data_IF_584922056775
#
_entry.id   IF_584922056775
#
_cell.length_a   1.000
_cell.length_b   1.000
_cell.length_c   1.000
_cell.angle_alpha   90.00
_cell.angle_beta   90.00
_cell.angle_gamma   90.00
#
_symmetry.space_group_name_H-M   'P 1'
#
loop_
_entity.id
_entity.type
_entity.pdbx_description
1 polymer ?
#
# COMPACT_ATOMS: atom_id res chain seq x y z
N UNK A 1 7.89 -4.27 10.00
CA UNK A 1 6.95 -5.87 9.61
C UNK A 1 6.07 -5.33 8.29
N UNK A 2 6.20 -6.11 7.59
CA UNK A 2 5.83 -6.43 6.03
C UNK A 2 3.83 -6.00 6.36
N UNK A 3 3.58 -6.79 7.41
CA UNK A 3 2.37 -6.90 7.84
C UNK A 3 1.53 -5.43 8.13
N UNK A 4 2.76 -4.86 9.14
CA UNK A 4 2.61 -3.46 9.51
C UNK A 4 2.03 -2.60 8.43
N UNK A 5 2.80 -2.54 7.64
CA UNK A 5 2.95 -1.83 6.36
C UNK A 5 1.70 -2.12 5.44
N UNK A 6 1.32 -3.27 4.92
CA UNK A 6 0.38 -3.65 4.33
C UNK A 6 -0.80 -2.77 4.78
N UNK A 7 -1.53 -2.72 6.76
CA UNK A 7 -2.35 -2.22 7.14
C UNK A 7 -2.33 -0.96 7.05
N UNK A 8 -1.26 -0.22 7.24
CA UNK A 8 -0.83 1.25 6.83
C UNK A 8 -1.30 1.67 5.24
N UNK A 9 -1.11 1.12 4.32
CA UNK A 9 -1.59 0.94 3.05
C UNK A 9 -2.91 0.96 2.70
N UNK A 10 -3.57 0.49 3.45
CA UNK A 10 -5.03 0.15 3.54
C UNK A 10 -5.88 1.29 4.30
N UNK A 11 -5.20 1.51 5.25
CA UNK A 11 -5.42 2.74 6.17
C UNK A 11 -6.02 4.12 4.99
N UNK A 12 -4.44 3.89 4.76
CA UNK A 12 -4.44 5.64 3.79
C UNK A 12 -5.52 5.42 2.26
N UNK A 13 -5.16 4.29 2.01
CA UNK A 13 -5.94 4.11 0.91
C UNK A 13 -7.57 4.18 0.98
N UNK A 14 -7.91 3.81 2.53
CA UNK A 14 -9.43 4.13 2.74
C UNK A 14 -9.82 6.05 2.87
N UNK A 15 -8.62 6.42 3.85
CA UNK A 15 -8.72 7.87 4.12
C UNK A 15 -8.91 8.88 2.70
N UNK A 16 -8.07 8.56 1.98
CA UNK A 16 -7.53 8.87 0.92
C UNK A 16 -8.55 9.09 -0.89
N UNK A 17 -9.14 7.72 -0.52
CA UNK A 17 -9.31 7.27 -1.91
C UNK A 17 -8.41 6.88 -2.90
N UNK A 18 -8.34 8.07 -3.80
CA UNK A 18 -7.37 7.94 -4.51
C UNK A 18 -5.79 8.60 -4.06
N UNK A 19 -4.61 7.77 -4.58
CA UNK A 19 -3.57 8.43 -3.84
C UNK A 19 -2.29 7.82 -4.89
N UNK A 20 -1.18 8.28 -5.37
CA UNK A 20 -0.53 7.37 -6.54
C UNK A 20 0.95 6.59 -5.74
N UNK A 21 1.01 5.71 -6.10
CA UNK A 21 2.46 4.77 -5.75
C UNK A 21 3.44 5.40 -4.95
N UNK A 22 3.97 6.40 -5.86
CA UNK A 22 4.99 7.25 -5.19
C UNK A 22 4.50 8.13 -3.98
N UNK A 23 3.58 8.75 -3.67
CA UNK A 23 2.99 9.59 -2.49
C UNK A 23 2.92 8.56 -1.41
N UNK A 24 2.60 6.94 -1.73
CA UNK A 24 2.39 6.06 -0.70
C UNK A 24 4.15 5.76 -0.14
N UNK A 25 4.50 5.45 -1.24
CA UNK A 25 5.92 4.88 -0.94
C UNK A 25 6.82 6.33 -0.30
N UNK A 26 6.46 7.48 -0.54
CA UNK A 26 7.11 8.29 0.42
C UNK A 26 6.35 8.59 1.98
N UNK A 27 5.28 8.32 2.29
CA UNK A 27 4.83 7.99 3.05
C UNK A 27 5.57 7.15 3.98
N UNK A 28 5.36 5.99 3.45
CA UNK A 28 6.13 5.18 4.34
C UNK A 28 7.07 4.45 4.19
N UNK A 29 8.22 5.57 3.57
CA UNK A 29 9.66 5.38 3.48
C UNK A 29 10.64 4.31 2.81
N UNK A 30 9.47 4.06 1.28
CA UNK A 30 9.56 2.93 0.77
C UNK A 30 9.86 3.15 -0.26
N UNK A 31 10.45 2.13 -1.61
CA UNK A 31 10.47 2.23 -2.79
C UNK A 31 9.05 2.29 -3.42
N UNK A 32 8.86 2.44 -4.97
CA UNK A 32 7.69 2.23 -5.56
C UNK A 32 7.24 1.22 -5.90
N UNK A 33 8.68 0.50 -5.71
CA UNK A 33 8.31 -0.93 -6.72
C UNK A 33 7.79 -2.03 -5.14
N UNK A 34 8.45 -1.21 -4.01
CA UNK A 34 7.94 -2.15 -3.05
C UNK A 34 6.19 -2.05 -2.73
N UNK A 35 5.37 -0.64 -3.22
CA UNK A 35 4.29 -0.43 -2.59
C UNK A 35 3.94 -1.54 -4.07
N UNK A 36 4.15 -1.64 -4.66
CA UNK A 36 3.62 -2.34 -5.90
C UNK A 36 3.46 -3.65 -5.43
N UNK A 37 4.30 -3.98 -5.29
CA UNK A 37 4.50 -5.82 -4.26
C UNK A 37 3.60 -6.08 -2.93
N UNK A 38 3.60 -5.04 -2.52
CA UNK A 38 2.68 -4.68 -1.22
C UNK A 38 0.78 -5.28 -1.96
N UNK A 39 0.83 -3.85 -2.90
CA UNK A 39 -0.82 -4.22 -3.56
C UNK A 39 -0.69 -5.33 -4.27
N UNK A 40 0.25 -5.60 -4.64
CA UNK A 40 -0.17 -7.59 -5.64
C UNK A 40 -0.95 -8.67 -4.21
N UNK A 41 0.15 -8.21 -3.15
CA UNK A 41 -0.10 -9.28 -1.95
C UNK A 41 -1.49 -9.16 -1.23
N UNK A 42 -1.60 -7.75 -0.89
CA UNK A 42 -3.77 -7.29 -0.86
C UNK A 42 -4.19 -8.00 -1.84
N UNK A 43 -4.10 -7.59 -3.21
CA UNK A 43 -4.76 -8.81 -4.40
C UNK A 43 -4.33 -10.01 -4.56
N UNK A 44 -4.04 -10.35 -3.68
CA UNK A 44 -3.94 -12.27 -3.31
C UNK A 44 -4.48 -12.38 -2.56
N UNK A 45 -4.81 -11.83 -1.31
CA UNK A 45 -5.63 -12.28 -0.32
C UNK A 45 -6.84 -11.45 -0.23
N UNK A 46 -7.08 -11.37 -1.58
CA UNK A 46 -8.78 -10.72 -1.74
C UNK A 46 -9.13 -9.39 -1.39
N UNK A 47 -8.01 -8.60 -1.36
CA UNK A 47 -8.16 -7.29 -0.95
C UNK A 47 -9.00 -6.57 -1.99
N UNK A 48 -9.87 -5.59 -2.31
CA UNK A 48 -10.19 -5.51 -3.60
C UNK A 48 -9.54 -4.06 -3.74
N UNK A 49 -8.64 -3.74 -4.57
CA UNK A 49 -7.78 -2.39 -4.43
C UNK A 49 -7.91 -1.87 -5.58
#
# INVERSE_FOLDING_TARGET
MKIHRLMAILLILDSKGKIKAKELADSLEVSVRTIYRDIDTLAEIGIPI
#
